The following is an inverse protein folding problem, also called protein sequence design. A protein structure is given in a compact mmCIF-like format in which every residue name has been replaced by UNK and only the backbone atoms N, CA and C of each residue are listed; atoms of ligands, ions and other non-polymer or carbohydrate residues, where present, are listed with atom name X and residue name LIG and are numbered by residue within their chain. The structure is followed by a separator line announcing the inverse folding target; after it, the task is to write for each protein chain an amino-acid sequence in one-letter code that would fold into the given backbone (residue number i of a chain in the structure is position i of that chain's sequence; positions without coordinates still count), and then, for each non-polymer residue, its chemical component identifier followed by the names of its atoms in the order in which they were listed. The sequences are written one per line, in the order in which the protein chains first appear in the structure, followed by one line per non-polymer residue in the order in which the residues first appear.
data_IF_586455088089
#
_entry.id   IF_586455088089
#
_cell.length_a   1.000
_cell.length_b   1.000
_cell.length_c   1.000
_cell.angle_alpha   90.00
_cell.angle_beta   90.00
_cell.angle_gamma   90.00
#
_symmetry.space_group_name_H-M   'P 1'
#
loop_
_entity.id
_entity.type
_entity.pdbx_description
1 polymer ?
#
# COMPACT_ATOMS: atom_id res chain seq x y z
N UNK A 1 -4.47 41.31 -15.60
CA UNK A 1 -5.67 41.86 -16.31
C UNK A 1 -5.18 43.11 -17.34
N UNK A 2 -4.70 44.10 -16.89
CA UNK A 2 -3.53 45.23 -17.53
C UNK A 2 -3.22 44.60 -19.06
N UNK A 3 -2.60 43.66 -18.31
CA UNK A 3 -1.29 43.41 -19.83
C UNK A 3 -2.62 42.57 -20.92
N UNK A 4 -3.83 41.79 -20.75
CA UNK A 4 -4.51 41.33 -21.61
C UNK A 4 -5.29 41.39 -22.44
N UNK A 5 -5.74 43.37 -21.86
CA UNK A 5 -6.82 43.94 -22.62
C UNK A 5 -6.50 44.06 -24.03
N UNK A 6 -5.14 44.86 -24.38
CA UNK A 6 -4.98 44.78 -25.89
C UNK A 6 -5.10 43.85 -26.53
N UNK A 7 -4.53 42.63 -26.11
CA UNK A 7 -4.42 41.23 -27.12
C UNK A 7 -5.97 40.69 -27.35
N UNK A 8 -7.10 40.93 -26.03
CA UNK A 8 -8.26 40.21 -26.13
C UNK A 8 -8.62 40.45 -27.45
N UNK A 9 -9.07 41.54 -28.05
CA UNK A 9 -10.25 42.15 -29.35
C UNK A 9 -9.16 41.17 -30.60
N UNK A 10 -8.17 41.56 -30.97
CA UNK A 10 -7.35 40.64 -32.13
C UNK A 10 -7.48 39.36 -32.07
N UNK A 11 -7.21 39.08 -30.90
CA UNK A 11 -7.57 37.34 -30.59
C UNK A 11 -9.04 36.80 -31.02
N UNK A 12 -9.83 38.04 -30.43
CA UNK A 12 -11.49 37.46 -30.57
C UNK A 12 -11.79 37.33 -31.95
N UNK A 13 -11.45 38.35 -32.67
CA UNK A 13 -11.54 38.96 -34.07
C UNK A 13 -10.72 37.55 -35.09
N UNK A 14 -9.44 37.25 -34.70
CA UNK A 14 -9.26 35.90 -35.08
C UNK A 14 -9.72 34.80 -34.92
N UNK A 15 -10.08 34.46 -33.73
CA UNK A 15 -10.86 33.27 -34.05
C UNK A 15 -12.21 33.39 -34.41
N UNK A 16 -12.95 34.42 -34.36
CA UNK A 16 -14.20 34.25 -34.99
C UNK A 16 -14.11 33.65 -37.08
N UNK A 17 -12.78 33.86 -36.99
CA UNK A 17 -12.63 33.35 -38.38
C UNK A 17 -12.46 32.15 -38.90
N UNK A 18 -12.35 31.26 -37.41
CA UNK A 18 -12.26 29.82 -37.59
C UNK A 18 -13.97 28.93 -37.64
N UNK A 19 -14.84 29.52 -38.05
CA UNK A 19 -15.81 28.96 -38.14
C UNK A 19 -16.55 28.05 -37.07
N UNK A 20 -16.10 27.79 -35.65
CA UNK A 20 -16.18 27.10 -34.75
C UNK A 20 -17.36 27.56 -34.18
N UNK A 21 -18.51 26.80 -33.47
CA UNK A 21 -19.78 26.84 -32.99
C UNK A 21 -18.97 27.56 -30.93
N UNK A 22 -19.86 28.49 -30.50
CA UNK A 22 -19.70 28.67 -29.80
C UNK A 22 -19.37 28.24 -28.88
N UNK A 23 -20.00 26.82 -28.57
CA UNK A 23 -19.78 25.96 -27.59
C UNK A 23 -18.37 25.09 -27.50
N UNK A 24 -17.91 25.22 -28.75
CA UNK A 24 -16.75 23.97 -29.26
C UNK A 24 -15.77 25.58 -29.15
N UNK A 25 -15.36 26.74 -29.48
CA UNK A 25 -14.16 27.66 -29.03
C UNK A 25 -14.25 27.95 -27.44
N UNK A 26 -15.37 27.47 -26.44
CA UNK A 26 -15.34 27.45 -25.04
C UNK A 26 -14.31 26.34 -24.94
N UNK A 27 -14.77 25.07 -25.03
CA UNK A 27 -14.32 24.11 -24.73
C UNK A 27 -12.72 23.89 -25.21
N UNK A 28 -12.62 24.07 -26.80
CA UNK A 28 -11.42 24.27 -27.35
C UNK A 28 -10.50 25.31 -26.59
N UNK A 29 -11.05 26.44 -26.25
CA UNK A 29 -10.15 27.32 -25.23
C UNK A 29 -9.48 27.14 -23.76
N UNK A 30 -10.73 26.43 -23.08
CA UNK A 30 -10.17 25.91 -21.89
C UNK A 30 -9.06 24.66 -21.55
N UNK A 31 -9.40 23.64 -23.50
CA UNK A 31 -8.58 22.73 -23.02
C UNK A 31 -7.31 22.99 -23.17
N UNK A 32 -6.89 23.78 -24.44
CA UNK A 32 -5.45 24.46 -24.36
C UNK A 32 -5.01 25.51 -23.49
N UNK A 33 -6.10 26.19 -22.92
CA UNK A 33 -5.47 26.98 -21.66
C UNK A 33 -4.56 26.23 -20.33
N UNK A 34 -5.76 25.32 -20.07
CA UNK A 34 -5.26 24.27 -19.26
C UNK A 34 -3.92 23.31 -19.65
N UNK A 35 -4.03 22.88 -21.41
CA UNK A 35 -2.54 22.32 -21.39
C UNK A 35 -1.54 23.02 -21.54
N UNK A 36 -1.93 24.04 -22.10
CA UNK A 36 -0.55 25.02 -21.63
C UNK A 36 -0.29 25.35 -20.51
N UNK A 37 -0.98 25.44 -19.05
CA UNK A 37 -0.75 26.03 -18.10
C UNK A 37 -0.10 24.85 -17.55
N UNK A 38 -0.71 23.22 -17.57
CA UNK A 38 0.04 22.11 -17.12
C UNK A 38 2.12 22.44 -17.75
N UNK A 39 2.09 22.57 -19.56
CA UNK A 39 3.48 22.60 -19.80
C UNK A 39 4.30 23.18 -19.13
N UNK A 40 3.94 24.51 -18.66
CA UNK A 40 4.88 25.51 -18.28
C UNK A 40 4.93 25.58 -16.82
N UNK A 41 3.91 24.94 -15.91
CA UNK A 41 3.81 24.60 -14.24
C UNK A 41 4.97 23.23 -13.78
N UNK A 42 4.63 22.38 -15.21
CA UNK A 42 5.33 21.17 -15.07
C UNK A 42 6.70 20.87 -14.43
N UNK A 43 7.45 22.00 -15.34
CA UNK A 43 8.89 21.83 -15.12
C UNK A 43 9.06 22.97 -13.69
N UNK A 44 8.11 23.61 -13.16
CA UNK A 44 8.48 24.81 -12.03
C UNK A 44 8.39 23.43 -10.72
N UNK A 45 7.56 22.25 -10.97
CA UNK A 45 7.49 21.40 -9.57
C UNK A 45 8.81 21.36 -8.93
N UNK A 46 9.80 20.46 -9.37
CA UNK A 46 10.66 20.32 -9.12
C UNK A 46 11.54 21.27 -8.63
N UNK A 47 11.66 22.42 -8.81
CA UNK A 47 12.03 23.37 -7.71
C UNK A 47 11.01 24.02 -6.59
N UNK A 48 10.18 24.24 -7.27
CA UNK A 48 8.89 24.17 -5.82
C UNK A 48 8.93 23.10 -4.65
N UNK A 49 9.17 22.16 -5.23
CA UNK A 49 9.25 21.13 -4.36
C UNK A 49 10.91 21.30 -3.22
N UNK A 50 11.48 21.78 -3.73
CA UNK A 50 13.40 21.92 -3.59
C UNK A 50 13.02 23.16 -2.19
N UNK A 51 12.33 24.18 -3.13
CA UNK A 51 11.78 25.42 -2.15
C UNK A 51 11.06 25.10 -0.83
N UNK A 52 10.03 24.47 -0.89
CA UNK A 52 9.21 24.14 0.33
C UNK A 52 10.34 23.14 1.19
N UNK A 53 11.01 22.23 0.75
CA UNK A 53 12.02 21.70 1.67
C UNK A 53 12.39 21.95 2.27
N UNK A 54 13.45 23.73 1.63
CA UNK A 54 14.51 23.92 2.64
C UNK A 54 13.56 25.63 3.24
N UNK A 55 12.12 25.70 3.02
CA UNK A 55 11.41 26.62 3.83
C UNK A 55 10.59 26.16 4.81
N UNK A 56 10.31 25.09 5.04
CA UNK A 56 9.39 23.95 5.54
C UNK A 56 11.08 23.47 6.88
N UNK A 57 11.10 23.56 8.21
CA UNK A 57 12.06 22.57 9.07
C UNK A 57 11.73 21.68 8.04
N UNK A 58 12.57 20.43 8.06
CA UNK A 58 12.55 18.90 8.03
C UNK A 58 12.34 18.68 9.44
N UNK A 59 11.52 18.77 9.68
CA UNK A 59 11.39 17.60 10.80
C UNK A 59 11.88 16.45 10.71
N UNK A 60 13.39 16.93 11.22
CA UNK A 60 14.41 15.59 11.60
C UNK A 60 13.48 15.54 13.09
N UNK A 61 13.11 14.02 12.79
CA UNK A 61 12.47 13.30 13.73
C UNK A 61 13.38 12.90 15.02
N UNK A 62 13.92 13.89 15.92
CA UNK A 62 14.60 13.74 16.62
C UNK A 62 13.99 13.05 17.70
N UNK A 63 13.76 11.87 18.03
CA UNK A 63 13.06 11.18 19.24
C UNK A 63 11.42 10.60 18.79
N UNK A 64 11.75 9.02 18.59
CA UNK A 64 10.30 8.38 19.90
C UNK A 64 9.15 8.92 18.63
N UNK A 65 8.96 8.15 17.79
CA UNK A 65 7.46 6.98 17.27
C UNK A 65 6.84 7.90 16.29
N UNK A 66 6.69 7.38 14.62
CA UNK A 66 6.17 7.74 13.84
C UNK A 66 4.69 8.46 14.09
N UNK A 67 4.85 9.87 14.41
CA UNK A 67 3.57 10.57 14.51
C UNK A 67 2.66 10.52 13.63
N UNK A 68 1.50 11.12 13.71
CA UNK A 68 0.42 10.57 12.89
C UNK A 68 0.10 11.88 12.03
N UNK A 69 0.54 12.07 10.71
CA UNK A 69 0.74 13.31 9.92
C UNK A 69 -0.71 13.56 8.77
N UNK A 70 -1.54 13.33 8.74
CA UNK A 70 -2.71 13.32 8.05
C UNK A 70 -3.75 13.19 8.50
N UNK A 71 -3.82 12.90 9.93
CA UNK A 71 -5.39 12.79 11.36
C UNK A 71 -5.58 13.77 11.58
N UNK A 72 -6.06 14.87 10.79
CA UNK A 72 -6.56 15.70 11.21
C UNK A 72 -8.26 15.90 11.79
N UNK A 73 -7.84 16.38 13.08
CA UNK A 73 -9.31 16.32 13.96
C UNK A 73 -10.42 17.21 13.84
N UNK A 74 -9.98 18.44 13.03
CA UNK A 74 -10.76 19.21 12.49
C UNK A 74 -11.82 18.89 11.20
N UNK A 75 -11.23 17.77 10.30
CA UNK A 75 -11.78 17.35 9.22
C UNK A 75 -12.81 16.08 9.63
N UNK A 76 -12.98 15.92 11.15
CA UNK A 76 -13.85 14.73 11.68
C UNK A 76 -15.20 15.03 11.39
N UNK A 77 -15.65 16.40 11.03
CA UNK A 77 -16.72 17.56 10.91
C UNK A 77 -17.23 17.01 9.06
N UNK A 78 -16.47 16.29 8.42
CA UNK A 78 -16.40 16.15 7.33
C UNK A 78 -15.96 14.80 7.08
N UNK A 79 -17.00 13.73 7.08
CA UNK A 79 -16.97 12.26 7.10
C UNK A 79 -15.87 11.99 5.37
N UNK A 80 -16.17 12.04 4.42
CA UNK A 80 -14.84 11.96 3.25
C UNK A 80 -13.96 12.00 3.30
N UNK A 81 -13.78 13.53 3.96
CA UNK A 81 -12.57 13.76 4.23
C UNK A 81 -11.87 13.17 5.06
N UNK A 82 -12.01 12.76 6.27
CA UNK A 82 -11.62 12.00 7.50
C UNK A 82 -11.08 10.48 6.76
N UNK A 83 -11.92 10.17 5.88
CA UNK A 83 -11.46 8.89 5.91
C UNK A 83 -10.90 8.83 4.42
N UNK A 84 -10.46 10.30 3.54
CA UNK A 84 -9.55 10.33 3.11
C UNK A 84 -8.32 10.44 3.99
N UNK A 85 -8.42 11.21 4.62
CA UNK A 85 -7.13 11.31 5.86
C UNK A 85 -6.59 10.01 6.47
N UNK A 86 -7.65 9.34 6.60
CA UNK A 86 -7.49 7.74 7.21
C UNK A 86 -6.34 7.01 6.31
N UNK A 87 -7.09 6.87 5.35
CA UNK A 87 -7.03 5.99 3.89
C UNK A 87 -5.02 6.72 3.91
N UNK A 88 -4.73 7.81 3.59
CA UNK A 88 -3.53 8.57 3.44
C UNK A 88 -2.51 7.59 5.14
N UNK A 89 -2.83 7.51 5.88
CA UNK A 89 -2.09 7.11 7.25
C UNK A 89 -2.05 5.37 7.19
N UNK A 90 -2.92 5.05 6.83
CA UNK A 90 -2.97 3.85 6.28
C UNK A 90 -2.26 3.29 5.27
N UNK A 91 -2.10 3.91 4.43
CA UNK A 91 -0.92 3.89 2.99
C UNK A 91 0.45 3.67 3.19
N UNK A 92 0.52 5.17 4.87
CA UNK A 92 2.12 4.99 5.38
C UNK A 92 2.24 4.15 6.19
N UNK A 93 1.48 3.09 6.88
CA UNK A 93 1.83 1.98 7.31
C UNK A 93 1.98 0.97 6.07
N UNK A 94 1.57 0.96 5.59
CA UNK A 94 2.22 -0.16 4.09
C UNK A 94 3.69 0.07 3.82
N UNK A 95 4.13 1.19 3.52
CA UNK A 95 5.60 1.67 3.56
C UNK A 95 6.01 1.53 4.33
N UNK A 96 5.89 1.90 5.90
CA UNK A 96 6.76 0.77 7.20
C UNK A 96 6.99 -0.71 7.17
N UNK A 97 5.60 -1.74 6.56
CA UNK A 97 5.67 -2.96 6.29
C UNK A 97 6.90 -3.41 5.14
N UNK A 98 7.00 -2.46 4.22
CA UNK A 98 7.08 -2.58 2.88
C UNK A 98 9.27 -2.31 3.32
N UNK A 99 9.46 -1.46 4.18
CA UNK A 99 11.00 -1.24 4.77
C UNK A 99 10.95 -2.27 5.76
N UNK A 100 10.43 -3.04 6.19
CA UNK A 100 10.25 -4.18 7.52
C UNK A 100 10.49 -5.12 6.58
N UNK A 101 10.32 -5.44 5.65
CA UNK A 101 10.51 -6.51 4.40
C UNK A 101 11.35 -6.43 3.51
N UNK A 102 11.69 -5.32 3.17
CA UNK A 102 13.27 -4.87 2.47
C UNK A 102 14.53 -5.45 3.63
N UNK A 103 14.25 -4.73 4.66
CA UNK A 103 15.01 -5.08 5.84
C UNK A 103 15.32 -6.67 6.53
N UNK A 104 14.49 -7.68 6.33
CA UNK A 104 14.22 -8.94 6.19
C UNK A 104 15.09 -9.87 5.26
N UNK A 105 14.91 -9.16 4.06
CA UNK A 105 15.93 -9.37 2.77
C UNK A 105 16.92 -9.44 3.21
N UNK A 106 17.66 -8.53 3.76
CA UNK A 106 19.00 -7.93 3.96
C UNK A 106 19.46 -9.01 4.69
N UNK A 107 19.19 -9.13 5.71
CA UNK A 107 18.95 -10.19 7.09
C UNK A 107 19.47 -11.71 6.50
N UNK A 108 18.05 -11.96 5.47
CA UNK A 108 18.21 -13.45 4.44
C UNK A 108 19.81 -13.48 4.20
N UNK A 109 19.69 -12.69 3.16
CA UNK A 109 21.45 -12.27 2.40
C UNK A 109 22.73 -12.41 3.34
N UNK A 110 22.26 -11.50 4.31
CA UNK A 110 23.59 -11.47 5.32
C UNK A 110 24.46 -10.04 4.96
N UNK A 111 23.57 -9.09 4.32
CA UNK A 111 24.52 -7.81 4.60
C UNK A 111 24.34 -6.72 5.36
N UNK A 112 23.08 -7.52 6.44
CA UNK A 112 22.78 -7.14 8.00
C UNK A 112 22.87 -8.36 9.02
N UNK A 113 23.24 -8.48 9.83
CA UNK A 113 23.92 -9.09 10.73
C UNK A 113 22.89 -9.39 11.73
N UNK A 114 21.78 -8.26 12.18
CA UNK A 114 21.06 -8.56 13.34
C UNK A 114 19.61 -7.83 12.80
N UNK A 115 18.50 -8.07 13.54
CA UNK A 115 17.54 -7.50 13.91
C UNK A 115 18.08 -6.01 14.46
N UNK A 116 17.92 -4.67 13.17
CA UNK A 116 18.12 -3.83 13.85
C UNK A 116 17.69 -3.54 15.00
N UNK A 117 18.20 -2.06 15.68
CA UNK A 117 17.62 -1.24 16.12
C UNK A 117 16.57 -0.41 15.36
N UNK A 118 16.29 -0.59 14.17
CA UNK A 118 15.54 0.39 13.06
C UNK A 118 14.30 -0.63 12.86
N UNK A 119 14.28 -1.82 12.62
CA UNK A 119 13.66 -2.89 12.98
C UNK A 119 12.08 -2.66 13.72
N UNK A 120 12.98 -2.48 14.78
CA UNK A 120 11.88 -2.34 16.65
C UNK A 120 11.73 -0.99 16.18
N UNK A 121 11.92 0.33 15.44
CA UNK A 121 11.73 1.49 15.44
C UNK A 121 10.60 1.41 14.38
N UNK A 122 10.56 0.47 13.39
CA UNK A 122 9.78 0.46 12.55
C UNK A 122 8.25 -0.07 13.15
N UNK A 123 8.47 -1.50 13.74
CA UNK A 123 7.48 -1.66 14.57
C UNK A 123 6.44 -1.08 15.36
N UNK A 124 7.41 -0.32 16.32
CA UNK A 124 6.85 0.35 17.65
C UNK A 124 6.18 1.68 16.62
N UNK A 125 6.59 2.31 15.67
CA UNK A 125 5.71 3.13 14.42
C UNK A 125 4.63 2.85 13.53
N UNK A 126 4.50 1.63 13.37
CA UNK A 126 3.89 0.80 12.79
C UNK A 126 2.45 0.91 14.02
N UNK A 127 3.06 0.28 15.17
CA UNK A 127 1.88 0.44 16.49
C UNK A 127 1.18 1.61 16.82
N UNK A 128 2.13 2.81 16.99
CA UNK A 128 1.55 3.69 16.74
C UNK A 128 0.50 4.46 16.27
N UNK A 129 0.99 4.27 14.77
CA UNK A 129 0.04 4.78 13.65
C UNK A 129 -1.21 3.70 13.83
N UNK A 130 -1.48 2.42 13.69
CA UNK A 130 -2.38 1.85 14.38
C UNK A 130 -3.11 2.24 15.01
N UNK A 131 -2.80 2.32 16.10
CA UNK A 131 -3.58 3.01 17.38
C UNK A 131 -4.46 4.45 16.97
N UNK A 132 -3.23 5.59 16.40
CA UNK A 132 -3.90 6.88 15.85
C UNK A 132 -5.30 6.67 14.64
N UNK A 133 -4.87 5.63 13.88
CA UNK A 133 -5.82 5.55 12.93
C UNK A 133 -7.14 4.76 13.75
N UNK A 134 -6.96 3.59 14.91
CA UNK A 134 -8.27 3.59 15.22
C UNK A 134 -8.77 3.96 16.15
N UNK A 135 -8.26 5.32 16.94
CA UNK A 135 -8.36 6.08 17.70
C UNK A 135 -9.36 7.28 17.02
N UNK A 136 -8.83 7.26 15.94
CA UNK A 136 -9.48 8.19 14.62
C UNK A 136 -10.49 7.98 14.25
N UNK A 137 -10.95 7.10 13.79
CA UNK A 137 -12.25 5.95 13.13
C UNK A 137 -13.16 6.15 13.93
N UNK A 138 -12.58 5.86 15.60
CA UNK A 138 -13.85 5.19 16.62
C UNK A 138 -14.48 6.84 17.04
N UNK A 139 -13.83 7.96 16.59
CA UNK A 139 -14.53 9.44 16.94
C UNK A 139 -15.87 9.60 15.98
N UNK A 140 -15.80 8.58 14.46
CA UNK A 140 -16.91 9.16 13.37
C UNK A 140 -17.95 8.57 14.21
N UNK A 141 -19.34 9.07 14.18
CA UNK A 141 -20.52 8.68 14.18
C UNK A 141 -21.51 7.86 12.93
N UNK A 142 -21.12 6.46 13.35
CA UNK A 142 -21.19 5.70 12.25
C UNK A 142 -22.58 5.70 11.57
N UNK A 143 -23.79 5.89 12.90
CA UNK A 143 -24.99 6.31 11.86
C UNK A 143 -25.57 7.57 11.11
N UNK A 144 -24.18 8.43 11.06
CA UNK A 144 -24.37 9.13 10.15
C UNK A 144 -23.90 9.54 8.78
N UNK A 145 -23.00 8.12 8.45
CA UNK A 145 -22.51 7.49 7.43
C UNK A 145 -22.80 7.39 6.55
N UNK A 146 -23.24 7.53 5.26
CA UNK A 146 -23.68 7.04 4.16
C UNK A 146 -23.38 5.61 3.60
N UNK A 147 -24.06 4.90 3.01
CA UNK A 147 -23.57 3.73 2.68
C UNK A 147 -22.25 2.92 2.54
N UNK A 148 -21.81 4.26 1.34
CA UNK A 148 -20.48 4.27 0.62
C UNK A 148 -19.26 4.40 1.85
N UNK A 149 -19.62 5.39 2.68
CA UNK A 149 -18.64 5.98 3.66
C UNK A 149 -18.59 5.10 4.70
N UNK A 150 -19.50 4.21 5.40
CA UNK A 150 -19.65 3.08 6.04
C UNK A 150 -18.94 1.77 5.63
N UNK A 151 -18.84 1.43 4.38
CA UNK A 151 -18.16 0.44 3.87
C UNK A 151 -16.22 0.54 3.72
N UNK A 152 -16.22 2.14 3.12
CA UNK A 152 -14.81 2.40 3.42
C UNK A 152 -14.10 2.93 4.91
N UNK A 153 -14.91 3.41 5.73
CA UNK A 153 -14.66 3.04 6.96
C UNK A 153 -14.65 1.18 7.71
N UNK A 154 -14.96 0.13 6.93
CA UNK A 154 -14.72 -1.13 7.51
C UNK A 154 -13.63 -1.37 6.91
N UNK A 155 -13.20 -1.10 5.27
CA UNK A 155 -12.16 -1.16 4.45
C UNK A 155 -10.64 -0.67 4.95
N UNK A 156 -10.90 0.53 5.95
CA UNK A 156 -9.92 0.85 6.36
C UNK A 156 -9.07 0.21 7.54
N UNK A 157 -10.27 -0.03 8.51
CA UNK A 157 -10.00 -0.71 9.70
C UNK A 157 -9.23 -2.01 9.46
N UNK A 158 -9.83 -2.68 8.12
CA UNK A 158 -9.71 -4.05 8.48
C UNK A 158 -8.17 -4.23 7.51
N UNK A 159 -7.94 -3.22 6.89
CA UNK A 159 -6.81 -3.12 6.31
C UNK A 159 -5.94 -2.99 7.32
N UNK A 160 -6.01 -1.43 8.12
CA UNK A 160 -5.09 -1.34 9.05
C UNK A 160 -4.97 -2.13 10.61
N UNK A 161 -5.74 -3.36 10.60
CA UNK A 161 -5.15 -4.29 11.47
C UNK A 161 -4.55 -5.46 10.87
N UNK A 162 -4.76 -5.54 9.53
CA UNK A 162 -4.06 -6.48 9.16
C UNK A 162 -2.59 -6.31 8.48
N UNK A 163 -2.15 -4.84 8.86
CA UNK A 163 -0.86 -4.35 8.44
C UNK A 163 0.01 -4.16 9.72
N UNK A 164 -1.08 -4.47 10.50
CA UNK A 164 -0.44 -4.24 12.33
C UNK A 164 -0.39 -6.03 12.51
N UNK A 165 -0.99 -6.98 12.23
CA UNK A 165 -0.78 -8.03 12.50
C UNK A 165 0.46 -8.59 11.44
N UNK A 166 0.69 -8.08 10.32
CA UNK A 166 1.61 -8.07 9.10
C UNK A 166 3.52 -7.44 9.81
N UNK A 167 3.52 -6.45 10.49
CA UNK A 167 4.15 -6.27 11.27
C UNK A 167 4.97 -6.89 12.35
N UNK A 168 4.03 -6.95 13.45
CA UNK A 168 4.22 -8.22 14.38
C UNK A 168 5.05 -9.60 14.01
N UNK A 169 4.28 -9.84 12.68
CA UNK A 169 4.61 -11.42 11.97
C UNK A 169 5.73 -11.45 11.78
N UNK A 170 6.35 -10.31 10.84
CA UNK A 170 7.78 -9.94 10.36
C UNK A 170 8.89 -10.09 11.35
N UNK A 171 8.36 -9.29 12.63
CA UNK A 171 9.58 -9.36 13.48
C UNK A 171 9.65 -10.55 14.29
N UNK A 172 9.13 -11.21 14.03
CA UNK A 172 8.99 -12.30 14.83
C UNK A 172 9.46 -13.35 13.98
N UNK A 173 9.21 -13.28 12.68
CA UNK A 173 10.41 -14.33 11.97
C UNK A 173 11.87 -13.54 11.58
N UNK A 174 12.42 -12.18 12.02
CA UNK A 174 13.19 -11.94 11.98
C UNK A 174 14.20 -11.71 13.32
N UNK A 175 13.26 -11.98 14.22
CA UNK A 175 13.62 -12.82 15.23
C UNK A 175 14.43 -13.91 15.55
N UNK A 176 13.35 -14.79 14.64
CA UNK A 176 14.30 -16.29 14.68
C UNK A 176 15.30 -16.54 13.58
N UNK A 177 15.34 -16.04 12.20
CA UNK A 177 16.04 -15.81 11.33
C UNK A 177 17.58 -15.52 12.30
N UNK A 178 17.46 -14.09 13.45
CA UNK A 178 18.63 -13.64 13.85
C UNK A 178 19.02 -14.76 14.85
N UNK A 179 18.20 -15.32 15.80
CA UNK A 179 18.62 -16.31 17.05
C UNK A 179 19.25 -17.38 16.14
N UNK A 180 18.77 -18.32 15.02
CA UNK A 180 19.79 -19.11 14.42
C UNK A 180 20.90 -18.84 13.76
N UNK A 181 21.32 -17.75 13.44
CA UNK A 181 22.49 -16.84 12.86
C UNK A 181 23.21 -16.80 14.00
N UNK A 182 22.79 -16.43 14.88
CA UNK A 182 24.00 -15.55 16.27
C UNK A 182 24.07 -17.22 17.75
N UNK A 183 23.10 -17.64 17.91
CA UNK A 183 22.93 -18.46 18.87
C UNK A 183 23.54 -20.06 18.23
N UNK A 184 23.20 -20.53 17.27
CA UNK A 184 23.12 -22.04 16.85
C UNK A 184 24.68 -21.73 15.63
N UNK A 185 24.88 -20.95 15.18
CA UNK A 185 25.96 -21.00 14.38
C UNK A 185 25.53 -21.86 13.77
N UNK A 186 24.49 -21.83 12.64
CA UNK A 186 24.02 -22.89 11.54
C UNK A 186 23.82 -21.32 10.75
N UNK A 187 23.50 -22.32 9.48
CA UNK A 187 23.39 -21.44 8.20
C UNK A 187 22.40 -22.59 7.37
N UNK A 188 21.41 -21.37 6.65
CA UNK A 188 20.66 -22.21 5.33
C UNK A 188 21.45 -22.56 4.64
N UNK A 189 21.00 -24.00 3.48
CA UNK A 189 21.58 -24.02 2.76
C UNK A 189 21.02 -23.18 1.93
N UNK A 190 22.33 -23.08 0.83
CA UNK A 190 22.11 -21.24 -0.39
C UNK A 190 20.84 -22.05 -1.27
N UNK A 191 20.33 -23.03 -1.84
CA UNK A 191 19.17 -23.33 -2.21
C UNK A 191 17.74 -22.90 -1.06
N UNK A 192 17.61 -23.34 0.18
CA UNK A 192 17.01 -22.86 0.69
C UNK A 192 17.10 -20.91 1.15
N UNK A 193 18.01 -20.31 0.81
CA UNK A 193 18.29 -18.45 1.26
C UNK A 193 17.64 -17.83 0.01
N UNK A 194 17.82 -18.74 -1.12
CA UNK A 194 17.37 -18.10 -2.39
C UNK A 194 15.63 -18.49 -2.57
N UNK A 195 15.18 -20.09 -2.28
CA UNK A 195 13.81 -20.30 -1.43
C UNK A 195 13.10 -19.11 -0.92
N UNK A 196 13.91 -18.74 0.16
CA UNK A 196 13.46 -17.69 1.18
C UNK A 196 13.63 -15.94 0.51
N UNK A 197 14.21 -15.80 -0.41
CA UNK A 197 14.69 -14.69 -1.05
C UNK A 197 13.37 -14.72 -1.86
N UNK A 198 13.17 -15.48 -2.59
CA UNK A 198 12.19 -15.19 -3.52
C UNK A 198 10.86 -15.12 -3.18
N UNK A 199 10.30 -15.96 -2.24
CA UNK A 199 9.23 -15.11 -1.61
C UNK A 199 9.08 -14.15 -0.47
N UNK A 200 10.18 -13.71 0.14
CA UNK A 200 10.25 -12.29 -0.11
C UNK A 200 10.02 -11.51 -0.82
N UNK A 201 10.06 -11.51 -1.88
CA UNK A 201 10.53 -10.56 -3.21
C UNK A 201 9.00 -11.16 -3.51
N UNK A 202 8.40 -11.52 -3.90
CA UNK A 202 6.88 -11.84 -4.16
C UNK A 202 6.18 -11.33 -3.08
N UNK A 203 6.20 -11.48 -1.66
CA UNK A 203 5.45 -10.92 -0.69
C UNK A 203 5.55 -9.15 -0.86
N UNK A 204 6.77 -8.63 -1.15
CA UNK A 204 6.96 -7.02 -1.17
C UNK A 204 5.97 -6.85 -2.68
N UNK A 205 5.82 -7.37 -3.87
CA UNK A 205 4.94 -7.34 -5.02
C UNK A 205 3.56 -7.46 -4.20
N UNK A 206 3.18 -8.84 -4.03
CA UNK A 206 1.55 -8.44 -3.22
C UNK A 206 1.51 -7.14 -2.04
N UNK A 207 2.47 -7.13 -1.45
CA UNK A 207 1.84 -5.78 -0.23
C UNK A 207 1.93 -4.60 -1.38
N UNK A 208 2.45 -4.15 -2.41
CA UNK A 208 2.39 -3.07 -3.08
C UNK A 208 1.04 -3.41 -3.92
N UNK A 209 0.57 -4.46 -4.57
CA UNK A 209 -0.47 -4.79 -5.14
C UNK A 209 -1.59 -4.54 -4.49
N UNK A 210 -1.76 -5.06 -2.89
CA UNK A 210 -3.00 -5.01 -2.31
C UNK A 210 -3.27 -3.41 -1.77
N UNK A 211 -1.88 -2.95 -1.55
CA UNK A 211 -2.31 -1.19 -0.86
C UNK A 211 -2.89 -0.46 -2.33
N UNK A 212 -2.55 -0.94 -4.01
CA UNK A 212 -3.09 -0.35 -4.47
C UNK A 212 -4.63 -0.35 -5.01
N UNK A 213 -4.84 -2.17 -4.44
CA UNK A 213 -6.27 -2.42 -4.42
C UNK A 213 -7.10 -1.79 -3.41
N UNK A 214 -6.31 -1.52 -2.59
CA UNK A 214 -7.43 -1.06 -1.66
C UNK A 214 -7.44 1.08 -1.79
N UNK A 215 -6.25 1.51 -2.18
CA UNK A 215 -6.58 2.38 -2.59
C UNK A 215 -7.46 2.87 -4.27
N UNK A 216 -7.75 2.07 -4.67
CA UNK A 216 -8.17 2.21 -6.44
C UNK A 216 -9.60 1.76 -6.38
N UNK A 217 -9.73 0.38 -5.53
CA UNK A 217 -11.09 -0.22 -5.96
C UNK A 217 -11.10 -1.34 -7.28
N UNK A 218 -9.76 -1.00 -7.96
CA UNK A 218 -9.79 -1.58 -8.84
C UNK A 218 -10.55 -3.29 -9.03
N UNK A 219 -11.05 -3.84 -9.19
CA UNK A 219 -11.57 -5.32 -9.59
C UNK A 219 -10.58 -6.58 -10.40
N UNK A 220 -10.02 -5.50 -11.49
CA UNK A 220 -8.89 -6.16 -12.68
C UNK A 220 -7.76 -7.34 -11.65
N UNK A 221 -6.81 -5.42 -10.60
CA UNK A 221 -6.18 -6.13 -9.73
C UNK A 221 -6.64 -6.50 -8.73
N UNK A 222 -7.73 -6.53 -8.08
CA UNK A 222 -8.30 -7.41 -7.05
C UNK A 222 -8.45 -8.92 -7.55
N UNK A 223 -8.52 -9.20 -8.81
CA UNK A 223 -8.77 -10.61 -9.31
C UNK A 223 -7.05 -10.91 -9.48
N UNK A 224 -6.25 -10.82 -10.03
CA UNK A 224 -4.74 -10.42 -9.70
C UNK A 224 -4.29 -10.90 -8.69
N UNK A 225 -4.44 -9.88 -7.56
CA UNK A 225 -4.39 -10.30 -5.59
C UNK A 225 -4.42 -11.54 -5.63
N UNK A 226 -5.82 -12.04 -5.61
CA UNK A 226 -6.03 -13.02 -5.41
C UNK A 226 -5.49 -14.66 -6.33
N UNK A 227 -5.09 -14.13 -7.63
CA UNK A 227 -4.29 -15.41 -8.20
C UNK A 227 -3.20 -15.28 -7.94
N UNK A 228 -2.32 -14.20 -7.73
CA UNK A 228 -0.64 -13.91 -6.57
C UNK A 228 -0.91 -14.76 -5.43
N UNK A 229 -2.22 -14.73 -4.62
CA UNK A 229 -2.28 -15.93 -3.30
C UNK A 229 -2.38 -17.19 -3.95
N UNK A 230 -2.92 -17.94 -4.95
CA UNK A 230 -3.02 -18.66 -5.57
C UNK A 230 -1.59 -19.43 -5.60
N UNK A 231 -1.01 -18.84 -6.30
CA UNK A 231 0.35 -18.78 -6.88
C UNK A 231 1.57 -19.11 -5.74
N UNK A 232 1.42 -18.53 -4.97
CA UNK A 232 2.03 -18.32 -3.59
C UNK A 232 1.31 -19.51 -2.93
N UNK A 233 0.27 -20.12 -2.66
CA UNK A 233 0.12 -21.00 -2.07
C UNK A 233 0.67 -22.25 -2.60
N UNK A 234 0.68 -22.45 -4.02
CA UNK A 234 1.34 -23.45 -4.26
C UNK A 234 2.91 -23.30 -4.38
N UNK A 235 3.46 -22.59 -4.58
CA UNK A 235 4.94 -22.12 -4.43
C UNK A 235 5.09 -22.83 -2.99
N UNK A 236 4.72 -22.44 -1.91
CA UNK A 236 4.82 -22.82 -0.50
C UNK A 236 5.04 -24.56 -0.23
N UNK A 237 3.79 -25.32 -0.88
CA UNK A 237 3.32 -26.64 -1.20
C UNK A 237 5.25 -27.39 -1.66
N UNK A 238 5.27 -26.39 -2.82
CA UNK A 238 6.35 -27.02 -3.77
C UNK A 238 7.60 -27.06 -3.05
N UNK A 239 8.14 -26.36 -2.17
CA UNK A 239 9.21 -25.63 -1.74
C UNK A 239 9.37 -26.39 -0.50
N UNK A 240 7.72 -26.69 0.18
CA UNK A 240 8.03 -27.41 1.46
C UNK A 240 8.33 -29.29 1.25
N UNK A 241 7.83 -29.41 0.22
CA UNK A 241 8.08 -30.66 -0.41
C UNK A 241 9.58 -30.97 -1.26
N UNK A 242 9.97 -29.92 -2.25
CA UNK A 242 11.80 -30.05 -2.35
C UNK A 242 12.67 -30.10 -0.88
N UNK A 243 11.93 -29.29 0.42
CA UNK A 243 12.82 -29.07 1.75
C UNK A 243 12.96 -30.62 2.52
N UNK A 244 11.48 -31.49 2.29
CA UNK A 244 11.76 -33.08 3.11
C UNK A 244 12.53 -33.79 1.93
N UNK A 245 12.29 -33.67 0.62
CA UNK A 245 13.17 -34.02 -0.43
C UNK A 245 15.01 -34.13 -0.34
N UNK A 246 15.20 -32.93 0.25
CA UNK A 246 16.76 -32.39 1.04
C UNK A 246 17.07 -33.33 2.30
N UNK A 247 15.79 -33.45 3.03
CA UNK A 247 16.17 -33.98 4.40
C UNK A 247 16.26 -35.78 3.85
N UNK A 248 15.90 -36.40 3.04
CA UNK A 248 15.83 -37.76 2.99
C UNK A 248 17.42 -38.33 2.22
N UNK A 249 17.57 -36.83 1.17
CA UNK A 249 19.50 -36.79 1.12
C UNK A 249 20.56 -36.93 2.27
N UNK A 250 20.20 -36.34 3.43
CA UNK A 250 21.28 -35.98 4.66
C UNK A 250 21.51 -34.77 3.86
N UNK A 251 21.56 -34.06 3.48
CA UNK A 251 21.64 -32.46 3.54
C UNK A 251 21.61 -32.37 4.70
N UNK A 252 23.21 -31.99 5.21
CA UNK A 252 23.28 -31.63 6.98
C UNK A 252 22.82 -30.08 7.20
N UNK A 253 23.26 -28.98 6.11
CA UNK A 253 22.71 -27.86 6.60
C UNK A 253 21.23 -27.80 6.41
N UNK A 254 20.37 -28.90 5.47
CA UNK A 254 19.45 -28.63 5.75
C UNK A 254 18.31 -29.76 6.77
N UNK A 255 19.00 -30.17 7.67
CA UNK A 255 18.70 -31.05 8.75
C UNK A 255 18.75 -30.26 10.23
N UNK A 256 19.69 -29.08 9.91
CA UNK A 256 19.88 -28.51 11.05
C UNK A 256 19.17 -27.06 11.19
N UNK A 257 18.57 -26.81 9.96
CA UNK A 257 18.05 -25.52 10.02
C UNK A 257 16.38 -26.02 9.29
N UNK A 258 16.01 -27.67 9.62
CA UNK A 258 14.94 -27.63 8.91
C UNK A 258 13.35 -27.15 9.19
N UNK A 259 13.10 -27.54 10.60
CA UNK A 259 12.34 -26.92 11.38
C UNK A 259 11.80 -25.33 10.83
N UNK A 260 12.91 -24.30 11.32
CA UNK A 260 13.19 -22.86 10.48
C UNK A 260 12.69 -22.58 9.71
N UNK A 261 12.89 -23.11 8.47
CA UNK A 261 13.25 -23.09 7.03
C UNK A 261 11.69 -23.22 6.71
N UNK A 262 11.01 -24.33 7.35
CA UNK A 262 9.98 -24.49 6.83
C UNK A 262 8.81 -23.88 7.73
N UNK A 263 9.12 -23.14 8.64
CA UNK A 263 8.37 -22.12 9.84
C UNK A 263 8.05 -21.02 9.08
N UNK A 264 9.25 -20.10 8.65
CA UNK A 264 9.25 -19.31 7.74
C UNK A 264 8.42 -19.28 6.29
N UNK A 265 8.24 -20.10 5.75
CA UNK A 265 7.78 -20.39 4.42
C UNK A 265 6.22 -20.38 4.96
N UNK A 266 5.95 -20.92 6.14
CA UNK A 266 4.49 -20.90 6.37
C UNK A 266 4.08 -19.40 6.72
N UNK A 267 4.80 -19.23 8.09
CA UNK A 267 5.04 -17.40 8.29
C UNK A 267 4.93 -16.48 6.89
N UNK A 268 5.48 -16.85 5.91
CA UNK A 268 5.22 -16.20 4.97
C UNK A 268 4.14 -15.90 4.30
N UNK A 269 3.35 -17.27 3.85
CA UNK A 269 2.11 -17.59 3.63
C UNK A 269 0.74 -17.09 4.41
N UNK A 270 1.05 -16.95 5.59
CA UNK A 270 0.31 -16.47 6.44
C UNK A 270 -0.07 -14.75 6.20
N UNK A 271 1.45 -14.00 5.88
CA UNK A 271 1.18 -12.56 5.78
C UNK A 271 1.28 -12.54 4.54
N UNK A 272 1.51 -13.20 3.13
CA UNK A 272 0.87 -12.66 2.00
C UNK A 272 -0.95 -13.02 2.13
N UNK A 273 -1.26 -13.59 3.32
CA UNK A 273 -2.86 -13.80 3.19
C UNK A 273 -3.45 -12.10 4.00
N UNK A 274 -3.07 -11.51 4.53
CA UNK A 274 -3.06 -10.39 5.07
C UNK A 274 -2.80 -9.58 3.96
N UNK A 275 -1.94 -9.44 3.40
CA UNK A 275 -1.95 -8.44 2.08
C UNK A 275 -3.02 -8.90 1.21
N UNK A 276 -3.75 -9.59 1.00
CA UNK A 276 -4.54 -9.79 0.28
C UNK A 276 -6.16 -9.88 0.30
N UNK A 277 -5.70 -9.29 1.77
CA UNK A 277 -7.31 -9.64 2.21
C UNK A 277 -8.58 -8.10 1.92
N UNK A 278 -7.88 -7.35 1.43
CA UNK A 278 -8.17 -5.87 0.46
C UNK A 278 -8.84 -6.25 -0.90
N UNK A 279 -9.12 -7.19 -1.15
CA UNK A 279 -9.33 -7.98 -2.92
C UNK A 279 -10.56 -8.55 -2.37
N UNK A 280 -11.09 -9.30 -1.20
CA UNK A 280 -12.15 -9.56 -0.74
C UNK A 280 -13.24 -8.49 -0.83
N UNK A 281 -12.83 -7.78 0.03
CA UNK A 281 -14.00 -6.61 -0.40
C UNK A 281 -14.42 -5.56 -1.11
N UNK A 282 -13.09 -5.21 -1.89
CA UNK A 282 -13.54 -5.22 -3.67
C UNK A 282 -14.09 -5.96 -4.31
N UNK A 283 -14.34 -7.32 -3.71
CA UNK A 283 -15.19 -8.11 -5.06
C UNK A 283 -16.48 -8.35 -4.03
N UNK A 284 -16.33 -8.46 -2.88
CA UNK A 284 -17.62 -8.51 -2.49
C UNK A 284 -18.59 -7.34 -2.91
N UNK A 285 -17.92 -6.43 -2.84
CA UNK A 285 -18.77 -5.05 -3.29
C UNK A 285 -19.51 -5.04 -4.73
N UNK A 286 -18.81 -5.11 -5.78
CA UNK A 286 -18.92 -6.03 -7.49
C UNK A 286 -19.82 -6.74 -7.45
N UNK A 287 -20.17 -7.83 -6.93
CA UNK A 287 -21.00 -9.05 -6.69
C UNK A 287 -22.50 -8.76 -5.89
N UNK A 288 -22.44 -7.88 -5.17
CA UNK A 288 -23.41 -6.78 -4.54
C UNK A 288 -24.31 -6.10 -5.50
N UNK A 289 -23.45 -5.43 -6.10
CA UNK A 289 -23.37 -4.26 -6.79
C UNK A 289 -23.83 -4.58 -8.34
N UNK A 290 -23.50 -5.74 -9.05
CA UNK A 290 -24.22 -6.50 -10.45
C UNK A 290 -25.50 -7.16 -9.72
N UNK A 291 -25.68 -7.64 -8.31
CA UNK A 291 -27.32 -8.30 -7.87
C UNK A 291 -28.35 -7.22 -7.98
N UNK A 292 -27.75 -6.15 -7.24
CA UNK A 292 -28.64 -4.55 -7.34
C UNK A 292 -28.79 -4.13 -8.65
N UNK A 293 -27.92 -4.24 -9.89
CA UNK A 293 -28.32 -3.68 -10.84
C UNK A 293 -29.11 -5.00 -11.68
N UNK A 294 -29.15 -6.29 -11.22
CA UNK A 294 -30.24 -7.10 -12.06
C UNK A 294 -31.68 -6.98 -11.76
N UNK A 295 -31.82 -6.05 -10.52
CA UNK A 295 -33.23 -6.17 -9.64
C UNK A 295 -34.08 -5.09 -10.28
N UNK A 296 -33.62 -3.92 -10.63
CA UNK A 296 -34.07 -3.02 -11.69
C UNK A 296 -35.22 -3.39 -12.47
N UNK A 297 -36.51 -3.38 -12.20
CA UNK A 297 -38.00 -4.02 -13.37
C UNK A 297 -37.76 -2.66 -13.73
N UNK A 298 -37.34 -2.74 -15.18
CA UNK A 298 -37.87 -1.83 -16.22
C UNK A 298 -39.17 -1.31 -16.53
N UNK A 299 -39.74 -0.58 -15.80
CA UNK A 299 -40.92 0.05 -15.86
C UNK A 299 -40.91 0.82 -17.04
N UNK A 300 -41.02 0.24 -18.30
CA UNK A 300 -41.77 0.85 -19.54
C UNK A 300 -43.15 0.69 -19.75
N UNK A 301 -43.75 1.91 -20.06
CA UNK A 301 -45.00 2.32 -20.50
C UNK A 301 -46.27 2.35 -20.06
#
# INVERSE_FOLDING_TARGET
LLLIIPVLDPLVAWIDTLGFSPQELVIGFHLIYNTARCLIMLPTVGPMARLCAALLPQQNEVGGLAKPRHLDLTALATPTLALANAVRETLRMGDLIESMLGSMLAVLRGTQTAVTQEVRRLNDDVEALYSAIKLYLAQMPREELGEHDNRRWAEIIELTINLELAAGLIERMLRKIQQQKTSQRRSFSEVGLEELADLQIQLQSNLRLGLSVFLTGDEESARQLLREKRRFRAQERRLAHAHVSRLQRKVVQSIETSSLHLELIADMKRLNSLFCSSAYAVLETSDTGALSSENVPEQSL
#
